data_IF_895260187715
#
_entry.id   IF_895260187715
#
_cell.length_a   1.000
_cell.length_b   1.000
_cell.length_c   1.000
_cell.angle_alpha   90.00
_cell.angle_beta   90.00
_cell.angle_gamma   90.00
#
_symmetry.space_group_name_H-M   'P 1'
#
loop_
_entity.id
_entity.type
_entity.pdbx_description
1 polymer ?
#
# COMPACT_ATOMS: atom_id res chain seq x y z
N UNK A 1 16.32 9.00 10.68
CA UNK A 1 15.00 8.36 9.67
C UNK A 1 15.15 6.66 10.21
N UNK A 2 14.10 5.91 9.63
CA UNK A 2 13.65 4.74 10.16
C UNK A 2 13.90 3.86 9.05
N UNK A 3 14.37 2.75 8.64
CA UNK A 3 14.48 1.89 7.46
C UNK A 3 13.16 1.38 6.94
N UNK A 4 11.71 1.75 7.65
CA UNK A 4 10.79 1.78 6.82
C UNK A 4 10.17 3.28 5.81
N UNK A 5 10.94 4.10 6.39
CA UNK A 5 10.66 5.45 5.78
C UNK A 5 11.78 5.57 4.85
N UNK A 6 12.57 5.09 4.59
CA UNK A 6 13.75 4.83 3.18
C UNK A 6 12.68 4.10 2.26
N UNK A 7 12.33 2.68 2.81
CA UNK A 7 11.34 1.67 1.63
C UNK A 7 10.31 2.35 1.58
N UNK A 8 9.53 3.60 2.30
CA UNK A 8 8.20 4.09 1.81
C UNK A 8 8.93 5.30 0.57
N UNK A 9 9.76 6.03 0.98
CA UNK A 9 10.15 6.59 -0.20
C UNK A 9 10.34 6.42 -1.44
N UNK A 10 11.20 5.03 -1.81
CA UNK A 10 11.18 4.32 -2.38
C UNK A 10 10.27 3.44 -3.20
N UNK A 11 9.46 3.01 -2.83
CA UNK A 11 8.16 2.76 -3.61
C UNK A 11 7.72 3.72 -3.94
N UNK A 12 7.74 5.10 -3.73
CA UNK A 12 6.71 6.19 -4.12
C UNK A 12 7.00 6.29 -5.77
N UNK A 13 8.82 5.82 -5.64
CA UNK A 13 9.52 6.02 -6.94
C UNK A 13 8.65 5.00 -7.84
N UNK A 14 8.61 5.34 -9.48
CA UNK A 14 7.41 5.34 -10.20
C UNK A 14 8.79 4.15 -11.03
N UNK A 15 10.15 4.82 -11.18
CA UNK A 15 10.90 3.80 -12.01
C UNK A 15 11.94 2.90 -11.30
N UNK A 16 12.69 1.96 -12.15
CA UNK A 16 13.25 1.07 -11.71
C UNK A 16 14.57 2.24 -11.18
N UNK A 17 15.19 2.70 -12.05
CA UNK A 17 16.85 3.30 -11.85
C UNK A 17 16.58 4.30 -10.75
N UNK A 18 15.24 5.00 -10.47
CA UNK A 18 15.61 5.94 -9.63
C UNK A 18 15.15 5.10 -7.99
N UNK A 19 14.91 4.36 -8.34
CA UNK A 19 14.79 3.08 -7.03
C UNK A 19 16.19 2.51 -6.88
N UNK A 20 17.05 2.26 -7.59
CA UNK A 20 18.22 1.63 -7.40
C UNK A 20 19.15 2.62 -6.87
N UNK A 21 18.90 4.23 -7.47
CA UNK A 21 19.86 5.32 -7.14
C UNK A 21 19.71 5.48 -5.24
N UNK A 22 17.52 5.65 -4.96
CA UNK A 22 17.27 5.55 -3.60
C UNK A 22 18.01 4.70 -2.82
N UNK A 23 18.29 3.40 -3.09
CA UNK A 23 18.85 2.39 -2.42
C UNK A 23 20.51 2.54 -2.26
N UNK A 24 21.06 3.21 -3.16
CA UNK A 24 22.68 3.41 -2.98
C UNK A 24 22.32 4.42 -1.57
N UNK A 25 21.45 5.59 -1.11
CA UNK A 25 21.78 6.60 -0.66
C UNK A 25 21.40 5.90 0.58
N UNK A 26 20.59 4.35 0.56
CA UNK A 26 20.63 3.75 2.22
C UNK A 26 22.09 3.13 2.53
N UNK A 27 22.25 3.15 4.16
CA UNK A 27 23.36 2.76 4.39
C UNK A 27 23.46 1.32 4.40
N UNK A 28 24.78 0.26 4.52
CA UNK A 28 24.79 -0.57 4.12
C UNK A 28 23.86 -1.85 5.35
N UNK A 29 23.82 -0.93 6.11
CA UNK A 29 23.35 -2.16 7.66
C UNK A 29 21.87 -2.19 7.43
N UNK A 30 21.08 -0.92 7.06
CA UNK A 30 19.52 -1.04 6.32
C UNK A 30 19.44 -1.72 5.52
N UNK A 31 20.45 -1.42 4.37
CA UNK A 31 19.89 -2.05 2.62
C UNK A 31 18.81 -3.67 2.74
N UNK A 32 19.33 -4.78 3.24
CA UNK A 32 18.73 -5.67 3.67
C UNK A 32 17.18 -5.60 4.02
N UNK A 33 17.23 -4.65 5.35
CA UNK A 33 15.96 -4.42 5.92
C UNK A 33 15.23 -3.67 4.66
N UNK A 34 15.08 -2.70 4.52
CA UNK A 34 14.34 -1.95 3.14
C UNK A 34 14.46 -2.81 1.72
N UNK A 35 15.45 -3.91 1.77
CA UNK A 35 14.72 -5.09 0.27
C UNK A 35 13.71 -5.43 0.74
N UNK A 36 14.15 -6.08 2.36
CA UNK A 36 12.83 -7.18 2.70
C UNK A 36 11.57 -6.66 3.03
N UNK A 37 11.65 -4.65 3.11
CA UNK A 37 10.28 -4.21 3.78
C UNK A 37 9.52 -3.69 1.84
N UNK A 38 10.33 -4.02 0.94
CA UNK A 38 9.63 -3.24 -0.14
C UNK A 38 9.38 -4.55 -1.02
N UNK A 39 10.02 -6.21 -0.40
CA UNK A 39 9.37 -6.90 -1.17
C UNK A 39 7.92 -7.32 -0.36
N UNK A 40 8.01 -7.22 0.56
CA UNK A 40 6.61 -7.61 1.74
C UNK A 40 6.06 -6.93 1.22
N UNK A 41 6.08 -5.52 0.78
CA UNK A 41 5.19 -3.98 0.66
C UNK A 41 4.45 -4.70 -0.80
N UNK A 42 5.47 -4.85 -1.82
CA UNK A 42 4.83 -5.47 -3.31
C UNK A 42 4.12 -6.86 -3.30
N UNK A 43 4.53 -7.68 -2.28
CA UNK A 43 3.46 -8.76 -2.04
C UNK A 43 2.57 -8.53 -1.25
N UNK A 44 2.54 -7.63 -1.02
CA UNK A 44 1.14 -7.49 0.03
C UNK A 44 -0.36 -7.80 -0.37
N UNK A 45 -1.10 -8.53 -0.15
CA UNK A 45 -2.14 -8.93 -0.55
C UNK A 45 -3.41 -7.86 -1.01
N UNK A 46 -3.14 -6.88 0.30
CA UNK A 46 -4.19 -5.74 0.05
C UNK A 46 -3.79 -4.58 -1.05
N UNK A 47 -2.49 -4.61 -1.46
CA UNK A 47 -2.54 -4.03 -3.01
C UNK A 47 -2.55 -4.74 -4.29
N UNK A 48 -2.65 -6.01 -4.10
CA UNK A 48 -3.62 -6.56 -5.26
C UNK A 48 -4.89 -6.96 -5.26
N UNK A 49 -5.50 -6.50 -4.03
CA UNK A 49 -6.88 -5.98 -4.21
C UNK A 49 -7.40 -5.05 -4.67
N UNK A 50 -6.42 -3.69 -4.40
CA UNK A 50 -6.35 -2.90 -4.75
C UNK A 50 -6.57 -2.48 -6.19
N UNK A 51 -5.35 -3.15 -6.58
CA UNK A 51 -5.31 -3.34 -8.77
C UNK A 51 -6.37 -3.87 -9.20
N UNK A 52 -7.23 -5.37 -8.59
CA UNK A 52 -8.23 -6.33 -9.46
C UNK A 52 -9.76 -5.10 -8.77
N UNK A 53 -9.66 -4.54 -7.83
CA UNK A 53 -10.66 -3.73 -7.42
C UNK A 53 -11.13 -3.02 -8.81
N UNK A 54 -12.04 -3.58 -9.33
CA UNK A 54 -12.60 -2.16 -10.53
C UNK A 54 -12.98 -1.18 -9.97
N UNK A 55 -13.19 -0.24 -10.86
CA UNK A 55 -13.36 1.39 -10.36
C UNK A 55 -14.32 1.67 -9.61
N UNK A 56 -14.09 2.44 -8.41
CA UNK A 56 -15.18 2.60 -7.21
C UNK A 56 -16.46 3.83 -7.99
N UNK A 57 -16.91 3.39 -9.26
CA UNK A 57 -18.20 3.62 -9.81
C UNK A 57 -19.32 3.20 -8.85
N UNK A 58 -19.03 2.36 -8.47
CA UNK A 58 -20.49 1.57 -8.40
C UNK A 58 -21.12 0.82 -7.00
N UNK A 59 -20.64 1.87 -6.04
CA UNK A 59 -20.79 1.40 -4.50
C UNK A 59 -21.30 2.37 -3.59
N UNK A 60 -22.15 3.73 -4.27
CA UNK A 60 -22.84 4.27 -3.72
C UNK A 60 -24.22 4.60 -3.80
N UNK A 61 -25.16 3.43 -3.26
CA UNK A 61 -26.18 3.39 -3.45
C UNK A 61 -27.33 2.25 -3.37
N UNK A 62 -27.41 1.62 -1.18
CA UNK A 62 -27.91 1.40 -0.99
C UNK A 62 -28.37 1.90 0.25
N UNK A 63 -29.83 2.22 0.22
CA UNK A 63 -30.24 2.98 1.35
C UNK A 63 -30.59 1.58 1.91
N UNK A 64 -29.73 2.26 3.01
CA UNK A 64 -29.98 1.09 4.48
C UNK A 64 -31.44 0.99 4.61
N UNK A 65 -31.55 -0.35 4.72
CA UNK A 65 -33.36 -0.49 5.06
C UNK A 65 -33.77 -0.09 6.48
N UNK A 66 -34.35 0.85 6.79
CA UNK A 66 -35.36 1.53 7.60
C UNK A 66 -35.46 1.07 8.82
N UNK A 67 -35.07 0.46 10.00
CA UNK A 67 -34.78 -0.50 11.08
C UNK A 67 -36.37 -0.88 11.72
N UNK A 68 -37.00 -1.68 12.02
CA UNK A 68 -38.29 -2.09 12.57
C UNK A 68 -38.61 -1.34 13.68
N UNK A 69 -39.30 -0.19 13.81
CA UNK A 69 -39.51 0.82 14.96
C UNK A 69 -40.67 -0.42 15.73
N UNK A 70 -40.25 -0.83 16.94
CA UNK A 70 -40.87 -1.22 17.87
C UNK A 70 -42.46 -1.96 17.93
N UNK A 71 -42.68 -2.98 18.65
CA UNK A 71 -44.00 -3.32 19.21
C UNK A 71 -44.51 -2.89 20.11
N UNK A 72 -46.20 -2.49 19.49
CA UNK A 72 -46.70 -2.17 20.93
C UNK A 72 -47.92 -3.05 20.96
#
# INVERSE_FOLDING_TARGET
>A
MRPRQYAAQILQLKTREERNAALLQVPEEWRDLVRKHCETTWHHPSRHKLRESPKPDEQYNRPTSAAPAART
#
